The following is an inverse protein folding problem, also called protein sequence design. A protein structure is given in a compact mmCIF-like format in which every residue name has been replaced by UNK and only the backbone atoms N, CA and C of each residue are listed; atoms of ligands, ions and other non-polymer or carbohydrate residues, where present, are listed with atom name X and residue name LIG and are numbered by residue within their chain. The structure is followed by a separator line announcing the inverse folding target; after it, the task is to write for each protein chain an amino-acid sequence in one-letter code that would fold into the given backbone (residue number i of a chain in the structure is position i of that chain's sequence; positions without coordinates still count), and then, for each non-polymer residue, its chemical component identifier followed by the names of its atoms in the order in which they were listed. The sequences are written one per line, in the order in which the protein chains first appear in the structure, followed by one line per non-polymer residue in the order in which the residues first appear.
data_IF_014649609345
#
_entry.id   IF_014649609345
#
_cell.length_a   1.000
_cell.length_b   1.000
_cell.length_c   1.000
_cell.angle_alpha   90.00
_cell.angle_beta   90.00
_cell.angle_gamma   90.00
#
_symmetry.space_group_name_H-M   'P 1'
#
loop_
_entity.id
_entity.type
_entity.pdbx_description
1 polymer ?
#
# COMPACT_ATOMS: atom_id res chain seq x y z
N UNK A 1 -7.46 -3.25 1.25
CA UNK A 1 -6.86 -2.42 -0.34
C UNK A 1 -6.35 -3.80 -1.02
N UNK A 2 -6.01 -5.11 -0.88
CA UNK A 2 -5.72 -5.96 -2.49
C UNK A 2 -6.51 -7.03 -2.26
N UNK A 3 -7.70 -7.48 -1.13
CA UNK A 3 -8.28 -8.14 -0.65
C UNK A 3 -7.38 -9.71 -0.57
N UNK A 4 -6.95 -9.29 0.64
CA UNK A 4 -5.65 -10.33 1.52
C UNK A 4 -5.04 -10.77 0.49
N UNK A 5 -4.16 -9.67 -0.40
CA UNK A 5 -3.30 -9.75 -1.70
C UNK A 5 -3.70 -10.32 -2.86
N UNK A 6 -4.68 -10.86 -2.72
CA UNK A 6 -5.49 -11.47 -4.11
C UNK A 6 -5.03 -10.79 -5.16
N UNK A 7 -5.39 -9.36 -5.33
CA UNK A 7 -4.68 -8.12 -6.20
C UNK A 7 -4.18 -7.41 -5.71
N UNK A 8 -2.60 -7.59 -6.17
CA UNK A 8 -1.61 -6.63 -5.68
C UNK A 8 -0.97 -5.86 -6.90
N UNK A 9 -1.90 -5.82 -8.03
CA UNK A 9 -1.50 -4.89 -9.00
C UNK A 9 -2.18 -5.43 -10.61
N UNK A 10 -2.95 -4.79 -11.69
CA UNK A 10 -3.18 -5.28 -12.72
C UNK A 10 -2.80 -4.47 -13.64
N UNK A 11 -1.73 -3.42 -13.88
CA UNK A 11 -0.68 -2.43 -14.89
C UNK A 11 0.65 -2.47 -14.67
N UNK A 12 0.99 -2.13 -15.92
CA UNK A 12 2.18 -2.06 -16.12
C UNK A 12 2.84 -1.10 -16.83
N UNK A 13 4.33 -0.22 -16.14
CA UNK A 13 3.95 1.04 -16.35
C UNK A 13 5.04 0.71 -17.90
N UNK A 14 5.23 1.61 -18.54
CA UNK A 14 5.65 1.59 -20.21
C UNK A 14 6.33 2.68 -20.00
N UNK A 15 6.35 3.92 -20.41
CA UNK A 15 7.09 5.42 -20.50
C UNK A 15 7.17 5.74 -18.97
N UNK A 16 8.32 5.86 -18.47
CA UNK A 16 8.39 6.09 -17.58
C UNK A 16 8.57 7.93 -17.32
N UNK A 17 8.99 8.41 -18.41
CA UNK A 17 8.96 9.78 -18.89
C UNK A 17 7.59 10.59 -18.56
N UNK A 18 6.25 9.98 -18.92
CA UNK A 18 5.11 10.19 -18.65
C UNK A 18 4.19 9.71 -17.81
N UNK A 19 4.79 8.30 -16.83
CA UNK A 19 4.13 7.49 -16.36
C UNK A 19 2.94 7.01 -17.25
N UNK A 20 2.79 6.82 -17.98
CA UNK A 20 1.75 6.38 -18.92
C UNK A 20 2.25 4.47 -19.03
N UNK A 21 1.08 3.35 -19.22
CA UNK A 21 1.24 2.42 -18.94
C UNK A 21 0.02 1.50 -19.78
N UNK A 22 0.10 0.03 -19.31
CA UNK A 22 -1.15 -0.89 -19.79
C UNK A 22 -1.41 -1.82 -18.73
N UNK A 23 -2.73 -2.07 -19.38
CA UNK A 23 -3.38 -3.21 -18.55
C UNK A 23 -2.24 -5.17 -18.25
N UNK A 24 -1.84 -5.21 -17.15
CA UNK A 24 -0.93 -6.70 -17.35
C UNK A 24 -1.55 -7.41 -18.22
N UNK A 25 -2.92 -8.06 -18.27
CA UNK A 25 -3.06 -9.07 -18.98
C UNK A 25 -4.40 -8.51 -20.42
N UNK A 26 -4.87 -7.16 -20.38
CA UNK A 26 -5.37 -6.73 -21.40
C UNK A 26 -5.18 -5.98 -22.23
N UNK A 27 -3.78 -5.49 -22.30
CA UNK A 27 -2.88 -4.78 -22.90
C UNK A 27 -3.80 -3.09 -23.00
N UNK A 28 -4.36 -2.96 -22.53
CA UNK A 28 -5.55 -1.79 -22.53
C UNK A 28 -4.76 -0.62 -21.82
N UNK A 29 -4.20 0.58 -22.95
CA UNK A 29 -3.15 1.94 -22.41
C UNK A 29 -3.94 2.67 -21.15
N UNK A 30 -2.84 2.81 -20.39
CA UNK A 30 -3.75 4.03 -19.48
C UNK A 30 -2.69 5.28 -19.31
N UNK A 31 -3.17 6.45 -19.60
CA UNK A 31 -2.22 7.63 -19.47
C UNK A 31 -1.58 7.62 -17.72
N UNK A 32 -1.84 7.08 -16.95
CA UNK A 32 -1.98 7.92 -15.52
C UNK A 32 -1.65 6.09 -14.12
N UNK A 33 -0.12 5.26 -15.01
CA UNK A 33 -0.46 4.49 -14.22
C UNK A 33 0.04 4.55 -13.17
N UNK A 34 1.52 5.53 -13.05
CA UNK A 34 2.29 6.15 -12.23
C UNK A 34 3.09 7.90 -12.32
N UNK A 35 2.73 8.17 -10.65
CA UNK A 35 2.80 9.67 -11.24
C UNK A 35 4.57 9.85 -11.65
N UNK A 36 5.14 10.57 -13.06
CA UNK A 36 6.12 10.60 -13.29
C UNK A 36 7.00 11.14 -12.58
N UNK A 37 7.22 12.29 -11.63
CA UNK A 37 8.01 13.09 -10.47
C UNK A 37 7.62 12.35 -9.48
N UNK A 38 7.08 12.08 -8.77
CA UNK A 38 6.53 11.70 -7.50
C UNK A 38 7.11 10.43 -7.33
N UNK A 39 6.52 9.30 -8.18
CA UNK A 39 6.57 7.76 -7.79
C UNK A 39 7.51 7.18 -8.94
N UNK A 40 7.58 7.60 -10.00
CA UNK A 40 8.02 7.00 -11.04
C UNK A 40 9.90 6.26 -10.40
N UNK A 41 10.26 7.63 -10.28
CA UNK A 41 11.80 7.67 -9.65
C UNK A 41 12.29 6.56 -8.24
N UNK A 42 11.32 6.70 -6.95
CA UNK A 42 11.34 6.09 -6.28
C UNK A 42 10.83 4.38 -6.52
N UNK A 43 10.23 4.17 -7.33
CA UNK A 43 9.88 2.92 -8.06
C UNK A 43 10.82 1.93 -8.71
N UNK A 44 11.59 2.84 -9.47
CA UNK A 44 12.87 2.50 -10.48
C UNK A 44 13.72 1.99 -9.55
N UNK A 45 13.92 2.68 -8.35
CA UNK A 45 14.89 2.49 -7.16
C UNK A 45 14.80 1.02 -6.82
N UNK A 46 13.65 0.75 -6.06
CA UNK A 46 13.12 0.02 -5.33
C UNK A 46 13.34 -1.41 -6.61
N UNK A 47 12.57 -1.35 -8.10
CA UNK A 47 13.10 -2.54 -8.89
C UNK A 47 14.65 -2.92 -8.89
N UNK A 48 15.49 -1.87 -8.74
CA UNK A 48 16.86 -2.39 -8.86
C UNK A 48 17.20 -2.90 -7.97
N UNK A 49 16.92 -2.00 -6.57
CA UNK A 49 17.16 -2.82 -5.07
C UNK A 49 16.38 -4.06 -4.75
N UNK A 50 15.57 -4.62 -5.77
CA UNK A 50 14.66 -5.97 -5.29
C UNK A 50 15.03 -6.77 -6.76
N UNK A 51 16.03 -6.35 -7.40
CA UNK A 51 16.26 -7.28 -9.01
C UNK A 51 14.97 -7.45 -10.02
N UNK A 52 14.34 -6.70 -9.66
CA UNK A 52 12.97 -7.32 -10.57
C UNK A 52 12.70 -6.33 -12.08
N UNK A 53 12.41 -6.66 -12.68
CA UNK A 53 12.00 -5.64 -13.85
C UNK A 53 10.86 -4.75 -13.46
N UNK A 54 11.56 -3.81 -13.65
CA UNK A 54 10.43 -2.81 -13.15
C UNK A 54 9.18 -2.54 -14.82
N UNK A 55 9.17 -2.75 -15.40
CA UNK A 55 8.48 -2.77 -16.58
C UNK A 55 7.05 -4.38 -16.72
N UNK A 56 8.25 -5.22 -15.86
CA UNK A 56 7.03 -6.11 -15.88
C UNK A 56 6.50 -6.56 -14.64
N UNK A 57 7.10 -5.81 -13.44
CA UNK A 57 5.99 -5.65 -12.00
C UNK A 57 5.12 -5.41 -12.02
N UNK A 58 3.90 -5.47 -11.71
CA UNK A 58 2.84 -5.16 -11.68
C UNK A 58 1.99 -4.20 -10.54
N UNK A 59 1.39 -3.07 -10.84
CA UNK A 59 1.13 -2.14 -9.90
C UNK A 59 -0.25 -1.83 -10.11
N UNK A 60 -1.22 -0.90 -9.08
CA UNK A 60 -2.34 -0.59 -9.17
C UNK A 60 -2.53 -0.32 -10.49
N UNK A 61 -3.85 -0.14 -11.15
CA UNK A 61 -4.16 0.41 -12.17
C UNK A 61 -4.79 1.93 -11.82
N UNK A 62 -4.51 3.13 -12.52
CA UNK A 62 -5.31 4.44 -12.34
C UNK A 62 -6.87 4.05 -12.04
N UNK A 63 -7.60 4.72 -10.64
CA UNK A 63 -8.82 4.85 -10.91
C UNK A 63 -9.44 6.21 -11.59
N UNK A 64 -10.89 6.22 -11.61
CA UNK A 64 -11.15 7.64 -12.65
C UNK A 64 -10.64 8.75 -11.83
N UNK A 65 -10.27 8.98 -10.79
CA UNK A 65 -9.58 10.14 -10.46
C UNK A 65 -8.03 9.78 -9.99
N UNK A 66 -7.36 10.83 -10.20
CA UNK A 66 -5.60 10.13 -9.72
C UNK A 66 -4.64 9.22 -10.30
N UNK A 67 -3.88 8.90 -9.73
CA UNK A 67 -2.69 8.15 -10.32
C UNK A 67 -2.75 6.64 -9.78
N UNK A 68 -2.83 5.79 -10.51
CA UNK A 68 -2.16 4.30 -10.05
C UNK A 68 -0.99 4.29 -9.62
N UNK A 69 0.02 2.97 -9.34
CA UNK A 69 1.23 2.76 -9.09
C UNK A 69 1.48 2.30 -7.83
N UNK A 70 -0.29 1.77 -6.84
CA UNK A 70 0.72 1.20 -5.79
C UNK A 70 0.85 -0.15 -5.98
N UNK A 71 1.59 -0.59 -4.65
CA UNK A 71 2.46 -2.00 -4.99
C UNK A 71 2.26 -2.70 -4.12
N UNK A 72 1.82 -4.29 -4.34
CA UNK A 72 1.99 -5.13 -3.09
C UNK A 72 0.62 -5.09 -2.35
N UNK A 73 0.50 -6.50 -1.47
CA UNK A 73 -0.91 -6.17 -0.45
C UNK A 73 -1.37 -5.23 -0.18
N UNK A 74 -0.33 -4.40 0.93
CA UNK A 74 -1.02 -3.11 1.20
C UNK A 74 -0.93 -1.44 0.46
N UNK A 75 -0.90 -1.93 -1.13
CA UNK A 75 -0.92 -0.71 -1.76
C UNK A 75 -0.40 0.44 -1.85
N UNK A 76 1.03 0.55 -0.94
CA UNK A 76 1.84 1.37 -1.16
C UNK A 76 2.37 2.31 -2.69
N UNK A 77 2.00 3.28 -2.45
CA UNK A 77 3.02 4.07 -3.24
C UNK A 77 4.24 3.86 -3.00
N UNK A 78 5.39 3.91 -4.61
CA UNK A 78 6.81 4.23 -3.90
C UNK A 78 6.86 5.31 -3.11
N UNK A 79 6.91 6.86 -3.31
CA UNK A 79 7.19 7.98 -2.67
C UNK A 79 7.10 7.56 -1.00
N UNK A 80 5.49 7.17 -0.63
CA UNK A 80 5.50 6.23 0.69
C UNK A 80 6.49 5.03 1.10
N UNK A 81 6.73 4.39 0.26
CA UNK A 81 7.40 3.05 0.72
C UNK A 81 8.57 2.90 0.84
N UNK A 82 9.53 3.89 0.14
CA UNK A 82 10.85 4.53 -0.07
C UNK A 82 11.13 5.01 1.83
N UNK A 83 10.71 5.86 1.99
CA UNK A 83 10.88 6.51 3.82
C UNK A 83 10.27 5.59 4.41
N UNK A 84 9.42 3.98 4.10
CA UNK A 84 9.25 3.34 5.36
C UNK A 84 10.58 2.34 5.18
N UNK A 85 10.90 2.20 3.93
CA UNK A 85 11.53 0.68 4.05
C UNK A 85 12.62 0.21 4.67
N UNK A 86 13.50 1.61 5.62
CA UNK A 86 14.52 0.72 6.15
C UNK A 86 14.24 0.84 7.51
N UNK A 87 13.35 1.57 8.10
CA UNK A 87 12.52 0.69 9.29
C UNK A 87 11.81 -0.36 9.15
N UNK A 88 11.13 -0.81 8.12
CA UNK A 88 10.62 -1.81 7.74
C UNK A 88 11.43 -2.97 7.92
N UNK A 89 12.80 -3.08 7.05
CA UNK A 89 13.44 -3.90 6.86
C UNK A 89 14.46 -4.16 8.57
N UNK A 90 14.06 -2.91 9.05
CA UNK A 90 15.17 -3.43 10.29
C UNK A 90 14.11 -4.19 10.95
N UNK A 91 12.74 -4.21 11.26
CA UNK A 91 11.60 -4.65 11.76
C UNK A 91 11.24 -6.02 11.87
N UNK A 92 11.43 -6.43 10.45
CA UNK A 92 11.12 -7.53 9.99
C UNK A 92 12.84 -8.64 10.14
N UNK A 93 14.08 -7.95 10.36
CA UNK A 93 14.98 -8.59 10.20
C UNK A 93 15.41 -8.56 8.97
N UNK A 94 15.45 -8.00 7.91
CA UNK A 94 15.84 -8.27 6.31
C UNK A 94 16.41 -7.57 5.83
N UNK A 95 17.08 -8.04 4.92
CA UNK A 95 18.70 -6.59 4.40
C UNK A 95 17.72 -5.86 3.92
N UNK A 96 16.39 -5.70 3.55
CA UNK A 96 16.04 -4.44 2.35
C UNK A 96 14.44 -5.24 2.94
N UNK A 97 13.61 -4.11 2.48
CA UNK A 97 12.23 -4.44 2.49
C UNK A 97 11.21 -4.08 1.28
N UNK A 98 10.60 -5.40 0.41
CA UNK A 98 10.13 -5.76 -0.36
C UNK A 98 8.46 -5.36 0.05
N UNK A 99 7.86 -4.61 -0.93
CA UNK A 99 6.21 -3.80 -1.01
C UNK A 99 5.58 -5.75 -1.14
N UNK A 100 6.00 -6.46 -2.13
CA UNK A 100 5.32 -7.88 -2.60
C UNK A 100 5.11 -8.71 -1.48
N UNK A 101 6.25 -8.61 -0.27
CA UNK A 101 6.52 -9.54 0.74
C UNK A 101 5.37 -9.21 1.79
N UNK A 102 4.43 -10.24 2.19
CA UNK A 102 3.31 -10.14 2.97
C UNK A 102 4.24 -9.35 4.13
N UNK A 103 4.75 -10.35 5.25
CA UNK A 103 4.87 -9.79 6.25
C UNK A 103 5.97 -8.69 6.48
N UNK A 104 6.48 -7.71 5.10
CA UNK A 104 6.82 -6.84 4.93
C UNK A 104 5.62 -5.47 5.11
N UNK A 105 4.85 -6.31 3.70
CA UNK A 105 3.70 -5.24 3.70
C UNK A 105 2.99 -4.41 5.05
N UNK A 106 2.76 -5.87 5.57
CA UNK A 106 2.07 -6.11 6.96
C UNK A 106 2.48 -4.72 7.96
N UNK A 107 4.06 -5.21 8.22
CA UNK A 107 4.94 -4.30 8.83
C UNK A 107 4.92 -2.47 8.63
N UNK A 108 5.22 -2.55 7.16
CA UNK A 108 4.38 -1.29 6.58
C UNK A 108 3.37 -0.45 7.06
N UNK A 109 2.34 -1.17 7.07
CA UNK A 109 0.98 -1.06 7.24
C UNK A 109 1.03 -0.34 8.93
N UNK A 110 1.42 -0.91 9.64
CA UNK A 110 1.51 -0.83 11.38
C UNK A 110 2.50 0.57 11.86
N UNK A 111 3.49 0.11 10.62
CA UNK A 111 4.46 1.39 11.00
C UNK A 111 3.63 3.12 10.25
N UNK A 112 3.16 2.80 9.28
CA UNK A 112 2.92 4.20 8.72
C UNK A 112 0.86 4.48 9.97
N UNK A 113 0.26 3.09 9.88
CA UNK A 113 -0.51 3.77 10.64
C UNK A 113 -0.32 4.56 12.43
N UNK A 114 0.52 3.73 13.01
CA UNK A 114 1.31 4.69 14.37
C UNK A 114 1.55 6.10 13.70
N UNK A 115 2.50 6.32 12.42
CA UNK A 115 2.80 7.63 11.97
C UNK A 115 1.79 8.47 11.73
N UNK A 116 0.23 8.00 11.62
CA UNK A 116 -0.41 8.75 11.43
C UNK A 116 -1.26 9.27 13.02
N UNK A 117 -1.26 8.42 14.21
CA UNK A 117 -1.64 8.53 15.15
C UNK A 117 -2.07 6.95 15.96
N UNK A 118 -2.36 6.28 15.29
CA UNK A 118 -2.95 5.34 15.45
C UNK A 118 -2.39 4.61 16.86
N UNK A 119 -1.07 4.94 17.22
CA UNK A 119 -0.45 4.20 18.03
C UNK A 119 -0.79 5.01 19.54
N UNK A 120 -2.27 6.25 19.59
CA UNK A 120 -2.71 6.53 21.07
C UNK A 120 -3.56 5.40 21.23
N UNK A 121 -4.08 4.06 20.28
CA UNK A 121 -5.34 3.54 20.78
C UNK A 121 -6.43 3.09 21.32
N UNK A 122 -6.96 5.34 20.57
CA UNK A 122 -8.15 4.92 20.98
C UNK A 122 -9.10 4.92 19.53
N UNK A 123 -10.50 4.82 19.42
CA UNK A 123 -11.28 4.63 18.31
C UNK A 123 -11.17 5.56 17.85
N UNK A 124 -10.92 6.87 17.48
CA UNK A 124 -10.71 8.44 17.21
C UNK A 124 -9.37 8.73 16.55
N UNK A 125 -8.76 8.15 17.38
CA UNK A 125 -7.40 8.05 16.52
C UNK A 125 -6.66 7.34 15.57
N UNK A 126 -7.88 5.84 15.81
CA UNK A 126 -6.98 4.61 14.56
C UNK A 126 -8.22 5.30 14.16
N UNK A 127 -9.46 5.80 13.39
CA UNK A 127 -10.38 6.03 12.80
C UNK A 127 -9.68 7.49 11.56
N UNK A 128 -9.34 8.12 12.35
CA UNK A 128 -8.47 9.27 11.97
C UNK A 128 -7.40 8.73 11.13
N UNK A 129 -6.09 8.01 11.77
CA UNK A 129 -5.23 7.02 11.13
C UNK A 129 -5.91 6.19 9.57
N UNK A 130 -6.64 5.52 10.04
CA UNK A 130 -7.04 5.06 8.53
C UNK A 130 -7.58 5.59 7.10
N UNK A 131 -8.35 6.32 7.99
CA UNK A 131 -9.10 7.51 6.80
C UNK A 131 -7.49 8.24 6.32
N UNK A 132 -6.57 8.68 7.07
CA UNK A 132 -5.41 9.41 6.31
C UNK A 132 -4.93 8.51 5.26
N UNK A 133 -4.63 7.15 6.26
CA UNK A 133 -3.88 6.35 5.12
C UNK A 133 -4.63 6.14 3.66
N UNK A 134 -5.86 6.15 3.58
CA UNK A 134 -6.80 6.28 2.53
C UNK A 134 -6.51 7.16 1.40
N UNK A 135 -6.82 8.28 2.21
CA UNK A 135 -7.51 10.13 1.58
C UNK A 135 -6.46 10.93 1.61
N UNK A 136 -5.59 10.57 3.24
CA UNK A 136 -4.26 11.66 3.32
C UNK A 136 -4.91 13.03 4.44
N UNK A 137 -4.90 14.57 3.60
CA UNK A 137 -5.22 15.50 4.00
C UNK A 137 -7.16 15.84 4.20
N UNK A 138 -7.49 15.02 3.03
CA UNK A 138 -8.86 14.91 2.52
C UNK A 138 -9.66 13.60 3.50
N UNK A 139 -9.13 12.76 4.87
CA UNK A 139 -9.69 11.93 5.42
C UNK A 139 -10.87 12.72 5.98
N UNK A 140 -11.00 13.35 6.07
CA UNK A 140 -12.31 13.71 6.85
C UNK A 140 -14.08 13.66 6.36
N UNK A 141 -13.63 13.87 5.05
CA UNK A 141 -14.48 13.58 3.81
C UNK A 141 -14.53 12.95 2.51
N UNK A 142 -13.39 12.01 2.34
CA UNK A 142 -13.21 11.37 1.72
C UNK A 142 -12.96 9.76 2.38
N UNK A 143 -12.65 10.08 3.62
CA UNK A 143 -11.81 8.52 4.35
C UNK A 143 -12.32 8.17 5.45
N UNK A 144 -13.69 8.68 5.67
CA UNK A 144 -14.71 8.17 7.03
C UNK A 144 -15.04 6.68 6.42
N UNK A 145 -15.81 6.29 5.22
CA UNK A 145 -16.44 5.10 4.70
C UNK A 145 -15.00 4.42 4.80
N UNK A 146 -13.96 4.56 4.30
CA UNK A 146 -12.99 3.06 4.13
C UNK A 146 -12.68 3.01 5.73
N UNK A 147 -11.97 4.18 6.74
CA UNK A 147 -11.97 4.18 7.72
C UNK A 147 -12.54 3.45 8.97
N UNK A 148 -14.34 3.22 8.72
CA UNK A 148 -15.13 2.96 9.58
C UNK A 148 -15.16 1.09 9.04
N UNK A 149 -14.96 0.34 7.63
CA UNK A 149 -14.50 -0.72 6.94
C UNK A 149 -13.32 -1.37 7.64
N UNK A 150 -12.30 -0.42 7.92
CA UNK A 150 -11.15 -0.88 8.35
C UNK A 150 -11.13 -1.60 10.00
N UNK A 151 -11.76 -0.87 10.75
CA UNK A 151 -12.18 -0.64 12.37
C UNK A 151 -13.09 -1.93 12.01
N UNK A 152 -14.04 -2.19 11.55
CA UNK A 152 -15.13 -3.41 11.83
C UNK A 152 -14.15 -4.51 11.49
N UNK A 153 -13.45 -4.50 10.38
CA UNK A 153 -12.85 -5.41 10.44
C UNK A 153 -11.56 -5.93 11.29
N UNK A 154 -11.04 -4.97 11.89
CA UNK A 154 -10.30 -4.81 13.11
C UNK A 154 -11.11 -5.82 14.47
N UNK A 155 -12.01 -5.13 14.39
CA UNK A 155 -12.62 -5.90 15.43
C UNK A 155 -13.08 -7.20 15.08
N UNK A 156 -13.45 -7.77 13.69
CA UNK A 156 -13.71 -9.08 13.78
C UNK A 156 -12.51 -9.96 13.72
N UNK A 157 -11.38 -9.50 13.14
CA UNK A 157 -10.19 -10.24 13.27
C UNK A 157 -9.32 -10.22 14.80
N UNK A 158 -9.61 -9.31 15.75
CA UNK A 158 -9.82 -9.66 17.38
C UNK A 158 -10.74 -10.93 17.93
N UNK A 159 -11.77 -10.69 17.54
CA UNK A 159 -12.81 -12.06 18.12
C UNK A 159 -11.93 -13.08 17.47
N UNK A 160 -12.00 -13.18 16.34
CA UNK A 160 -11.09 -14.27 15.94
C UNK A 160 -9.89 -14.74 16.66
N UNK A 161 -9.06 -13.63 16.87
CA UNK A 161 -7.99 -14.22 17.61
C UNK A 161 -8.10 -13.98 19.15
N UNK A 162 -8.73 -13.85 19.87
CA UNK A 162 -9.03 -13.96 21.02
C UNK A 162 -9.80 -15.32 21.22
N UNK A 163 -11.15 -15.54 20.50
CA UNK A 163 -11.17 -17.12 20.52
C UNK A 163 -10.43 -18.47 19.88
N UNK A 164 -9.31 -18.19 19.33
CA UNK A 164 -8.26 -19.08 19.12
C UNK A 164 -7.38 -19.05 20.32
N UNK A 165 -7.10 -17.83 20.82
CA UNK A 165 -6.46 -17.86 22.36
C UNK A 165 -6.81 -18.57 23.36
N UNK A 166 -8.32 -19.11 23.55
CA UNK A 166 -9.12 -19.15 24.45
C UNK A 166 -9.58 -20.73 24.35
N UNK A 167 -8.89 -21.24 23.19
CA UNK A 167 -9.77 -22.67 23.03
C UNK A 167 -8.33 -23.70 22.22
N UNK A 168 -6.52 -23.18 22.87
CA UNK A 168 -5.82 -23.63 22.57
C UNK A 168 -5.41 -23.99 23.77
#
# INVERSE_FOLDING_TARGET
ESNLGANVGQCLLVDPATGAGKGKNTGTPFSRVMNPTRDVPPFLQLMQAAGRDPYNTPVSCPQSIGWGGAMGPSQFIASTWIGLAPRIASAVGAPAADPWTPSHAIMATALYLMDLGAGAQTYSAEQQAAGRYYAGGNWATLGLGYASSVLSFAATYQKDIDYLADNQ
#
